data_IF_240513799503
#
_entry.id   IF_240513799503
#
_cell.length_a   1.000
_cell.length_b   1.000
_cell.length_c   1.000
_cell.angle_alpha   90.00
_cell.angle_beta   90.00
_cell.angle_gamma   90.00
#
_symmetry.space_group_name_H-M   'P 1'
#
loop_
_entity.id
_entity.type
_entity.pdbx_description
1 polymer ?
#
# COMPACT_ATOMS: atom_id res chain seq x y z
N UNK A 1 -3.61 -10.22 7.35
CA UNK A 1 -2.42 -9.42 7.94
C UNK A 1 -2.21 -8.59 6.17
N UNK A 2 -2.58 -9.20 5.49
CA UNK A 2 -1.99 -8.17 3.87
C UNK A 2 -2.92 -7.35 3.91
N UNK A 3 -4.59 -6.98 4.43
CA UNK A 3 -5.56 -6.38 4.16
C UNK A 3 -4.74 -4.95 5.19
N UNK A 4 -4.50 -5.56 6.69
CA UNK A 4 -3.90 -4.62 7.52
C UNK A 4 -3.09 -3.63 6.96
N UNK A 5 -2.15 -4.31 5.85
CA UNK A 5 -1.01 -3.71 5.82
C UNK A 5 -1.41 -2.53 4.69
N UNK A 6 -1.79 -3.13 4.15
CA UNK A 6 -2.23 -2.04 3.08
C UNK A 6 -3.13 -0.65 3.27
N UNK A 7 -4.32 -1.10 4.35
CA UNK A 7 -4.86 -0.20 5.20
C UNK A 7 -3.65 1.03 5.86
N UNK A 8 -2.95 0.34 6.81
CA UNK A 8 -2.17 1.07 6.99
C UNK A 8 -1.20 2.05 6.20
N UNK A 9 -0.82 1.44 5.40
CA UNK A 9 0.12 2.16 4.12
C UNK A 9 -1.49 3.40 3.82
N UNK A 10 -2.48 3.35 3.27
CA UNK A 10 -3.14 4.12 2.57
C UNK A 10 -3.77 5.28 4.18
N UNK A 11 -4.12 5.13 5.24
CA UNK A 11 -4.25 5.99 6.29
C UNK A 11 -3.56 6.47 7.11
N UNK A 12 -2.28 6.16 7.09
CA UNK A 12 -1.46 6.63 7.78
C UNK A 12 -0.84 7.78 6.78
N UNK A 13 -0.49 7.33 4.85
CA UNK A 13 -0.25 8.28 4.38
C UNK A 13 -1.67 9.80 3.88
N UNK A 14 -2.51 9.09 4.67
CA UNK A 14 -3.67 10.29 4.84
C UNK A 14 -4.07 11.22 5.85
N UNK A 15 -3.64 10.70 6.80
CA UNK A 15 -4.45 11.70 8.51
C UNK A 15 -3.35 12.60 8.35
N UNK A 16 -2.08 12.62 7.38
CA UNK A 16 -0.39 13.70 7.84
C UNK A 16 -0.70 13.88 9.32
N UNK A 17 0.00 12.72 10.40
CA UNK A 17 0.68 13.02 11.80
C UNK A 17 1.75 13.86 12.08
N UNK A 18 2.62 13.93 10.76
CA UNK A 18 3.97 14.48 10.76
C UNK A 18 3.79 15.68 9.73
N UNK A 19 4.79 16.40 10.18
CA UNK A 19 5.03 17.83 9.19
C UNK A 19 5.44 17.32 7.50
N UNK A 20 6.35 16.26 7.53
CA UNK A 20 6.91 15.76 6.30
C UNK A 20 7.05 14.48 6.65
N UNK A 21 6.92 13.02 5.68
CA UNK A 21 7.38 11.69 6.37
C UNK A 21 6.20 10.53 5.82
N UNK A 22 5.00 11.07 5.78
CA UNK A 22 3.85 10.14 6.49
C UNK A 22 3.74 9.39 5.30
N UNK A 23 4.37 9.63 4.12
CA UNK A 23 3.81 8.39 3.12
C UNK A 23 5.31 7.51 3.31
N UNK A 24 6.26 8.05 3.44
CA UNK A 24 7.27 7.08 4.08
C UNK A 24 7.27 5.86 5.38
N UNK A 25 6.98 6.95 6.58
CA UNK A 25 6.44 6.18 7.37
C UNK A 25 5.05 5.09 7.19
N UNK A 26 3.96 5.31 6.32
CA UNK A 26 2.96 4.53 6.32
C UNK A 26 3.71 3.22 5.18
N UNK A 27 4.52 3.25 4.30
CA UNK A 27 5.24 2.62 3.89
C UNK A 27 5.83 1.50 4.42
N UNK A 28 7.09 2.18 5.04
CA UNK A 28 7.51 1.58 6.22
C UNK A 28 6.97 0.35 7.31
N UNK A 29 5.67 0.97 7.91
CA UNK A 29 4.75 0.54 9.02
C UNK A 29 3.82 -0.74 7.90
N UNK A 30 3.52 -0.64 6.87
CA UNK A 30 3.09 -1.56 6.08
C UNK A 30 4.12 -2.33 5.80
N UNK A 31 5.50 -2.55 5.38
CA UNK A 31 6.11 -3.53 5.14
C UNK A 31 7.01 -4.31 6.56
N UNK A 32 6.66 -3.27 7.72
CA UNK A 32 7.07 -3.74 8.56
C UNK A 32 5.87 -5.30 8.87
N UNK A 33 4.29 -4.90 9.22
CA UNK A 33 3.78 -6.40 9.11
C UNK A 33 3.60 -7.12 8.12
N UNK A 34 4.00 -6.82 6.72
CA UNK A 34 4.36 -7.61 5.37
C UNK A 34 5.10 -8.88 5.50
N UNK A 35 6.43 -8.32 6.36
CA UNK A 35 7.58 -8.88 6.22
C UNK A 35 7.90 -9.88 7.50
N UNK A 36 7.21 -9.07 8.89
CA UNK A 36 6.85 -9.60 9.87
C UNK A 36 6.09 -11.28 9.78
N UNK A 37 5.25 -11.41 8.48
CA UNK A 37 3.82 -12.42 8.36
C UNK A 37 4.34 -13.09 7.49
N UNK A 38 5.27 -12.99 6.69
CA UNK A 38 6.01 -13.89 5.54
C UNK A 38 5.15 -13.62 4.60
N UNK A 39 4.74 -12.73 4.19
CA UNK A 39 3.44 -11.92 2.88
C UNK A 39 4.67 -11.45 1.75
N UNK A 40 5.19 -10.77 1.61
CA UNK A 40 6.32 -10.00 0.73
C UNK A 40 6.54 -8.84 1.52
N UNK A 41 6.93 -8.07 0.11
CA UNK A 41 7.38 -6.50 0.25
C UNK A 41 6.45 -5.80 -0.48
N UNK A 42 6.42 -4.39 -0.21
CA UNK A 42 5.49 -3.23 -0.67
C UNK A 42 6.27 -2.20 -1.21
N UNK A 43 6.67 -1.93 -2.37
CA UNK A 43 7.49 -0.91 -2.88
C UNK A 43 6.82 -0.71 -4.11
N UNK A 44 6.92 1.24 -4.59
CA UNK A 44 6.30 1.60 -5.66
C UNK A 44 7.00 1.95 -6.37
N UNK A 45 7.37 1.02 -7.09
CA UNK A 45 8.41 1.37 -8.80
C UNK A 45 7.99 2.49 -8.93
N UNK A 46 9.66 3.71 -9.63
CA UNK A 46 9.65 4.60 -10.31
C UNK A 46 8.79 4.73 -11.71
N UNK A 47 8.23 3.42 -12.44
CA UNK A 47 7.46 3.61 -13.83
C UNK A 47 6.17 3.60 -13.40
N UNK A 48 5.59 3.04 -12.13
CA UNK A 48 4.53 3.44 -11.74
C UNK A 48 3.74 4.56 -10.90
N UNK A 49 5.18 4.98 -10.37
CA UNK A 49 4.78 6.28 -9.29
C UNK A 49 4.01 7.46 -10.02
N UNK A 50 3.77 7.56 -11.34
CA UNK A 50 2.35 8.96 -11.43
C UNK A 50 1.33 8.00 -11.57
N UNK A 51 1.24 6.67 -12.07
CA UNK A 51 -0.17 5.94 -11.68
C UNK A 51 -0.68 6.27 -10.18
N UNK A 52 0.16 5.76 -9.39
CA UNK A 52 0.18 5.35 -8.05
C UNK A 52 -0.60 7.40 -7.49
N UNK A 53 -0.02 8.30 -7.40
CA UNK A 53 -0.07 9.46 -7.13
C UNK A 53 -1.39 9.89 -7.81
N UNK A 54 -1.83 9.73 -8.72
CA UNK A 54 -2.90 9.87 -9.00
C UNK A 54 -4.14 9.51 -8.34
N UNK A 55 -3.79 7.56 -7.98
CA UNK A 55 -4.69 6.96 -7.53
C UNK A 55 -5.07 7.31 -6.07
N UNK A 56 -3.89 7.81 -5.05
CA UNK A 56 -4.03 8.38 -4.10
C UNK A 56 -4.24 9.75 -4.05
N UNK A 57 -4.48 10.61 -4.39
CA UNK A 57 -5.31 11.65 -5.25
C UNK A 57 -6.62 11.42 -4.95
N UNK A 58 -6.86 10.94 -5.95
CA UNK A 58 -8.52 10.10 -6.27
C UNK A 58 -9.17 9.59 -4.89
N UNK A 59 -8.30 9.10 -4.22
CA UNK A 59 -8.36 7.88 -2.91
C UNK A 59 -8.41 9.11 -2.01
N UNK A 60 -7.85 10.64 -1.68
CA UNK A 60 -7.72 11.77 -1.16
C UNK A 60 -8.75 11.93 -0.78
N UNK A 61 -9.52 12.37 -2.51
CA UNK A 61 -10.83 13.64 -2.26
C UNK A 61 -11.95 12.65 -2.20
N UNK A 62 -11.97 11.16 -2.34
CA UNK A 62 -13.32 10.36 -2.11
C UNK A 62 -13.40 9.87 -1.65
N UNK A 63 -11.71 9.38 -0.46
CA UNK A 63 -12.38 8.32 0.43
C UNK A 63 -12.32 6.75 0.01
N UNK A 64 -12.62 6.49 -1.57
CA UNK A 64 -13.28 5.52 -2.18
C UNK A 64 -11.48 5.08 -2.39
N UNK A 65 -11.20 3.77 -1.42
CA UNK A 65 -9.93 2.73 -2.02
C UNK A 65 -9.35 1.55 -2.64
N UNK A 66 -10.72 1.18 -3.12
CA UNK A 66 -11.17 -0.04 -4.14
C UNK A 66 -9.68 -0.14 -5.64
N UNK A 67 -10.22 1.28 -5.94
CA UNK A 67 -8.89 1.20 -7.43
C UNK A 67 -7.26 1.11 -6.95
N UNK A 68 -7.20 2.15 -5.66
CA UNK A 68 -5.79 1.93 -5.05
C UNK A 68 -5.13 0.61 -4.47
N UNK A 69 -6.36 0.38 -3.72
CA UNK A 69 -5.93 -1.02 -2.73
C UNK A 69 -5.89 -2.61 -4.03
N UNK A 70 -6.50 -2.37 -5.00
CA UNK A 70 -6.33 -2.99 -6.34
C UNK A 70 -4.69 -2.90 -7.00
N UNK A 71 -4.22 -1.64 -7.30
CA UNK A 71 -3.26 -1.27 -7.97
C UNK A 71 -2.07 -1.57 -7.07
N UNK A 72 -2.40 -1.02 -5.73
CA UNK A 72 -1.26 -1.71 -4.70
C UNK A 72 -1.02 -3.43 -4.77
N UNK A 73 -1.91 -3.95 -4.70
CA UNK A 73 -1.77 -5.83 -4.61
C UNK A 73 -1.24 -6.24 -6.67
N UNK A 74 -1.79 -5.20 -7.53
CA UNK A 74 -1.35 -5.89 -8.73
C UNK A 74 -0.02 -5.62 -9.07
N UNK A 75 1.11 -4.52 -8.76
CA UNK A 75 1.35 -3.62 -9.03
C UNK A 75 2.57 -3.66 -8.27
N UNK A 76 2.36 -3.49 -7.24
CA UNK A 76 3.00 -2.82 -5.88
C UNK A 76 3.59 -3.88 -5.12
N UNK A 77 3.29 -5.01 -4.67
CA UNK A 77 3.47 -5.95 -3.59
C UNK A 77 4.23 -6.86 -5.07
N UNK A 78 5.92 -7.34 -4.21
CA UNK A 78 6.34 -8.72 -4.45
C UNK A 78 5.92 -9.64 -3.10
N UNK A 79 5.17 -10.36 -3.39
CA UNK A 79 4.54 -12.09 -2.73
C UNK A 79 5.67 -12.56 -2.57
N UNK A 80 6.15 -13.36 -1.45
CA UNK A 80 6.79 -14.63 -1.04
C UNK A 80 6.39 -15.47 -0.87
N UNK A 81 7.17 -16.63 -1.50
CA UNK A 81 6.89 -18.23 -2.04
C UNK A 81 5.51 -18.66 -0.94
N UNK A 82 4.55 -18.86 -2.73
CA UNK A 82 3.20 -19.48 -1.76
C UNK A 82 2.29 -18.61 -1.45
N UNK A 83 2.51 -17.09 -1.54
CA UNK A 83 1.61 -16.00 -1.57
C UNK A 83 0.91 -15.50 -3.17
N UNK A 84 -0.29 -15.05 -3.46
CA UNK A 84 -0.50 -14.20 -4.19
C UNK A 84 -1.93 -13.47 -3.52
N UNK A 85 -1.66 -12.08 -3.85
CA UNK A 85 -3.55 -11.99 -3.67
C UNK A 85 -4.75 -12.00 -4.29
N UNK A 86 -4.65 -13.32 -5.51
CA UNK A 86 -5.58 -13.59 -5.98
C UNK A 86 -6.01 -14.87 -5.17
N UNK A 87 -5.76 -15.12 -3.70
CA UNK A 87 -6.18 -16.27 -3.12
C UNK A 87 -7.43 -15.26 -1.76
N UNK A 88 -6.92 -13.93 -2.03
CA UNK A 88 -8.42 -13.00 -1.18
C UNK A 88 -9.65 -13.42 -1.76
N UNK A 89 -10.77 -14.70 -1.68
CA UNK A 89 -11.48 -14.70 -1.24
C UNK A 89 -12.49 -14.92 -0.33
#
# INVERSE_FOLDING_TARGET
MLEKAIIINLWLSYCKFFYDGNKRTARLSSNLILLSNDIGVLSIPARYKVEYNKLMLDFYETLEADEVIKFILEKCITFFHGFNYKKYN
#
